data_IF_904902613317
#
_entry.id   IF_904902613317
#
_cell.length_a   1.000
_cell.length_b   1.000
_cell.length_c   1.000
_cell.angle_alpha   90.00
_cell.angle_beta   90.00
_cell.angle_gamma   90.00
#
_symmetry.space_group_name_H-M   'P 1'
#
loop_
_entity.id
_entity.type
_entity.pdbx_description
1 polymer ?
2 non-polymer ?
3 non-polymer ?
4 non-polymer ?
5 water ?
#
# COMPACT_ATOMS: atom_id res chain seq x y z
N UNK A 33 14.35 -15.68 -4.02
CA UNK A 33 15.20 -15.00 -3.00
C UNK A 33 14.39 -14.87 -1.70
N UNK A 34 15.07 -15.19 -0.61
CA UNK A 34 14.41 -15.44 0.63
C UNK A 34 13.84 -14.17 1.25
N UNK A 35 14.15 -13.00 0.64
CA UNK A 35 13.87 -11.78 1.34
C UNK A 35 12.88 -10.89 0.60
N UNK A 36 12.24 -11.37 -0.47
CA UNK A 36 11.20 -10.60 -1.13
C UNK A 36 9.84 -11.10 -0.76
N UNK A 37 8.84 -10.23 -0.92
CA UNK A 37 7.46 -10.57 -0.63
C UNK A 37 6.70 -11.09 -1.77
N UNK A 38 5.97 -12.20 -1.58
CA UNK A 38 5.33 -12.89 -2.60
C UNK A 38 4.08 -12.21 -3.15
N UNK A 39 3.72 -11.04 -2.60
CA UNK A 39 2.61 -10.21 -3.16
C UNK A 39 3.12 -8.93 -3.83
N UNK A 40 3.85 -8.12 -3.07
CA UNK A 40 4.38 -6.83 -3.64
C UNK A 40 5.73 -6.89 -4.36
N UNK A 41 6.53 -7.95 -4.12
CA UNK A 41 7.81 -8.20 -4.79
C UNK A 41 8.96 -7.25 -4.35
N UNK A 42 8.67 -6.44 -3.36
CA UNK A 42 9.69 -5.59 -2.74
C UNK A 42 10.39 -6.40 -1.65
N UNK A 43 11.48 -5.92 -1.15
CA UNK A 43 12.08 -6.48 0.03
C UNK A 43 11.05 -6.51 1.14
N UNK A 44 11.00 -7.63 1.85
CA UNK A 44 10.06 -7.73 2.93
C UNK A 44 10.12 -6.71 4.02
N UNK A 45 8.94 -6.29 4.48
CA UNK A 45 8.82 -5.40 5.64
C UNK A 45 7.93 -6.13 6.65
N UNK A 46 8.51 -6.42 7.80
CA UNK A 46 7.85 -7.20 8.87
C UNK A 46 7.33 -8.53 8.31
N UNK A 47 8.29 -9.42 8.00
CA UNK A 47 7.88 -10.66 7.32
C UNK A 47 7.04 -11.58 8.18
N UNK A 48 5.99 -12.08 7.56
CA UNK A 48 5.10 -13.04 8.16
C UNK A 48 5.02 -14.27 7.33
N UNK A 49 4.99 -15.41 8.00
CA UNK A 49 4.91 -16.68 7.35
C UNK A 49 3.53 -17.28 7.60
N UNK A 50 2.95 -17.70 6.48
CA UNK A 50 1.60 -18.27 6.53
C UNK A 50 1.71 -19.77 6.78
N UNK A 51 0.60 -20.37 7.23
CA UNK A 51 0.54 -21.81 7.51
C UNK A 51 1.10 -22.67 6.35
N UNK A 52 0.88 -22.24 5.09
CA UNK A 52 1.42 -22.87 3.89
C UNK A 52 2.89 -22.63 3.54
N UNK A 53 3.58 -21.77 4.34
CA UNK A 53 4.98 -21.57 4.15
C UNK A 53 5.33 -20.45 3.20
N UNK A 54 4.35 -19.61 2.87
CA UNK A 54 4.62 -18.45 2.08
C UNK A 54 4.93 -17.25 3.00
N UNK A 55 5.79 -16.37 2.52
CA UNK A 55 6.27 -15.26 3.37
C UNK A 55 5.91 -13.97 2.71
N UNK A 56 5.29 -13.10 3.51
CA UNK A 56 4.82 -11.80 2.97
C UNK A 56 5.08 -10.67 3.93
N UNK A 57 5.11 -9.43 3.45
CA UNK A 57 5.05 -8.29 4.39
C UNK A 57 3.80 -8.39 5.29
N UNK A 58 3.90 -8.07 6.58
CA UNK A 58 2.70 -8.15 7.37
C UNK A 58 1.48 -7.36 6.75
N UNK A 59 1.72 -6.19 6.25
CA UNK A 59 0.63 -5.38 5.71
C UNK A 59 0.08 -5.94 4.40
N UNK A 60 0.95 -6.59 3.66
CA UNK A 60 0.52 -7.24 2.42
C UNK A 60 -0.45 -8.43 2.61
N UNK A 61 -0.13 -9.30 3.51
CA UNK A 61 -1.03 -10.42 3.79
C UNK A 61 -2.26 -9.89 4.55
N UNK A 62 -2.11 -8.94 5.46
CA UNK A 62 -3.31 -8.34 6.13
C UNK A 62 -4.33 -7.74 5.12
N UNK A 63 -3.82 -6.98 4.17
CA UNK A 63 -4.70 -6.42 3.12
C UNK A 63 -5.24 -7.54 2.22
N UNK A 64 -4.47 -8.54 1.87
CA UNK A 64 -5.02 -9.63 1.04
C UNK A 64 -6.19 -10.35 1.68
N UNK A 65 -6.06 -10.66 3.00
CA UNK A 65 -7.09 -11.30 3.79
C UNK A 65 -8.30 -10.47 4.08
N UNK A 66 -8.14 -9.20 4.02
CA UNK A 66 -9.25 -8.26 4.22
C UNK A 66 -10.17 -8.43 3.06
N UNK A 67 -9.60 -8.60 1.89
CA UNK A 67 -10.38 -8.69 0.64
C UNK A 67 -10.83 -10.07 0.27
N UNK A 68 -9.97 -11.06 0.53
CA UNK A 68 -10.28 -12.46 0.17
C UNK A 68 -9.95 -13.33 1.35
N UNK A 69 -10.99 -13.59 2.18
CA UNK A 69 -10.76 -14.13 3.52
C UNK A 69 -10.22 -15.58 3.39
N UNK A 70 -9.38 -15.94 4.34
CA UNK A 70 -9.00 -17.33 4.57
C UNK A 70 -8.25 -17.95 3.40
N UNK A 71 -7.54 -17.16 2.57
CA UNK A 71 -6.93 -17.74 1.40
C UNK A 71 -5.49 -17.18 1.28
N UNK A 72 -4.54 -18.01 0.95
CA UNK A 72 -3.22 -17.48 0.66
C UNK A 72 -3.26 -16.84 -0.72
N UNK A 73 -2.71 -15.61 -0.85
CA UNK A 73 -2.82 -14.95 -2.12
C UNK A 73 -1.86 -15.50 -3.15
N UNK A 74 -0.84 -16.21 -2.69
CA UNK A 74 0.11 -16.85 -3.58
C UNK A 74 -0.33 -18.23 -4.10
N UNK A 75 -0.60 -19.17 -3.17
CA UNK A 75 -0.97 -20.55 -3.57
C UNK A 75 -2.47 -20.95 -3.40
N UNK A 76 -3.28 -20.08 -2.82
CA UNK A 76 -4.73 -20.33 -2.59
C UNK A 76 -5.07 -21.31 -1.51
N UNK A 77 -4.08 -21.73 -0.76
CA UNK A 77 -4.33 -22.62 0.41
C UNK A 77 -5.17 -21.94 1.46
N UNK A 78 -5.95 -22.71 2.22
CA UNK A 78 -6.74 -22.22 3.33
C UNK A 78 -5.90 -21.69 4.42
N UNK A 79 -6.22 -20.45 4.86
CA UNK A 79 -5.49 -19.87 6.00
C UNK A 79 -6.44 -19.53 7.16
N UNK A 80 -6.25 -20.14 8.31
CA UNK A 80 -7.10 -19.73 9.49
C UNK A 80 -6.70 -18.38 10.12
N UNK A 81 -5.61 -17.74 9.69
CA UNK A 81 -5.09 -16.48 10.26
C UNK A 81 -4.05 -15.92 9.35
N UNK A 82 -3.56 -14.71 9.61
CA UNK A 82 -2.45 -14.16 8.83
C UNK A 82 -1.16 -15.01 8.88
N UNK A 83 -0.95 -15.78 9.92
CA UNK A 83 0.35 -16.45 10.05
C UNK A 83 1.06 -15.95 11.24
N UNK A 84 2.37 -16.12 11.24
CA UNK A 84 3.19 -15.81 12.40
C UNK A 84 4.34 -14.96 11.93
N UNK A 85 4.78 -14.05 12.78
CA UNK A 85 6.03 -13.36 12.43
C UNK A 85 7.23 -14.30 12.14
N UNK A 86 7.80 -14.09 10.96
CA UNK A 86 8.90 -14.91 10.45
C UNK A 86 10.18 -14.45 11.05
N UNK A 87 10.39 -14.79 12.32
CA UNK A 87 11.44 -14.13 13.11
C UNK A 87 12.79 -14.68 12.62
N UNK A 88 12.84 -15.87 12.02
CA UNK A 88 14.10 -16.38 11.40
C UNK A 88 14.54 -15.44 10.24
N UNK A 89 13.55 -15.05 9.44
CA UNK A 89 13.81 -14.18 8.29
C UNK A 89 14.20 -12.78 8.81
N UNK A 90 13.42 -12.26 9.77
CA UNK A 90 13.80 -10.93 10.35
C UNK A 90 15.19 -10.84 10.90
N UNK A 91 15.64 -11.93 11.60
CA UNK A 91 17.00 -12.03 12.10
C UNK A 91 18.06 -12.00 11.01
N UNK A 92 17.83 -12.76 9.95
CA UNK A 92 18.77 -12.83 8.84
C UNK A 92 18.81 -11.55 8.13
N UNK A 93 17.70 -10.83 7.99
CA UNK A 93 17.76 -9.56 7.27
C UNK A 93 18.67 -8.52 7.91
N UNK A 94 18.93 -8.61 9.21
CA UNK A 94 19.83 -7.66 9.87
C UNK A 94 21.27 -7.81 9.42
N UNK A 95 21.64 -8.96 8.89
CA UNK A 95 23.01 -9.19 8.53
C UNK A 95 23.19 -9.24 7.00
N UNK A 96 22.27 -8.59 6.25
CA UNK A 96 22.26 -8.59 4.77
C UNK A 96 22.08 -7.18 4.34
N UNK A 97 22.86 -6.85 3.32
CA UNK A 97 22.86 -5.57 2.66
C UNK A 97 22.71 -5.77 1.17
N UNK A 98 21.96 -4.86 0.53
CA UNK A 98 21.82 -4.92 -0.91
C UNK A 98 21.59 -3.49 -1.46
N UNK A 99 21.99 -3.30 -2.70
CA UNK A 99 21.77 -2.02 -3.37
C UNK A 99 20.28 -1.77 -3.67
N UNK A 100 19.82 -0.58 -3.29
CA UNK A 100 18.57 -0.14 -3.75
C UNK A 100 18.52 -0.25 -5.26
N UNK A 101 17.45 -0.78 -5.79
CA UNK A 101 17.31 -0.91 -7.24
C UNK A 101 17.36 0.43 -8.01
N UNK A 102 16.98 1.54 -7.36
CA UNK A 102 16.76 2.78 -8.07
C UNK A 102 17.86 3.74 -7.85
N UNK A 103 18.48 3.80 -6.66
CA UNK A 103 19.58 4.75 -6.47
C UNK A 103 20.97 4.10 -6.29
N UNK A 104 21.00 2.79 -6.20
CA UNK A 104 22.21 2.00 -5.95
C UNK A 104 22.91 2.12 -4.61
N UNK A 105 22.31 2.82 -3.66
CA UNK A 105 22.84 2.88 -2.31
C UNK A 105 22.74 1.51 -1.66
N UNK A 106 23.83 1.08 -1.01
CA UNK A 106 23.81 -0.16 -0.25
C UNK A 106 23.03 0.07 1.06
N UNK A 107 21.98 -0.74 1.27
CA UNK A 107 21.06 -0.58 2.36
C UNK A 107 20.95 -1.92 3.10
N UNK A 108 20.79 -1.85 4.42
CA UNK A 108 20.54 -3.08 5.14
C UNK A 108 19.11 -3.53 4.83
N UNK A 109 18.93 -4.84 4.67
CA UNK A 109 17.63 -5.27 4.23
C UNK A 109 16.58 -4.92 5.27
N UNK A 110 16.93 -4.95 6.55
CA UNK A 110 15.93 -4.62 7.60
C UNK A 110 15.40 -3.18 7.51
N UNK A 111 16.18 -2.35 6.86
CA UNK A 111 15.91 -0.91 6.72
C UNK A 111 15.52 -0.52 5.32
N UNK A 112 15.26 -1.50 4.46
CA UNK A 112 15.03 -1.17 3.08
C UNK A 112 13.70 -0.46 2.89
N UNK A 113 12.67 -0.76 3.68
CA UNK A 113 11.38 -0.12 3.46
C UNK A 113 11.46 1.35 3.78
N UNK A 114 12.18 1.63 4.86
CA UNK A 114 12.41 2.98 5.29
C UNK A 114 13.26 3.76 4.26
N UNK A 115 14.15 3.04 3.62
CA UNK A 115 14.95 3.63 2.52
C UNK A 115 14.11 4.04 1.35
N UNK A 116 13.27 3.12 0.85
CA UNK A 116 12.48 3.44 -0.32
C UNK A 116 11.41 4.47 -0.06
N UNK A 117 10.90 4.52 1.17
CA UNK A 117 9.97 5.56 1.51
C UNK A 117 10.42 6.96 1.09
N UNK A 118 11.70 7.29 1.31
CA UNK A 118 12.16 8.63 1.06
C UNK A 118 13.20 8.66 -0.06
N UNK A 119 13.48 7.51 -0.70
CA UNK A 119 14.40 7.49 -1.84
C UNK A 119 13.76 8.31 -3.01
N UNK A 120 14.32 9.47 -3.37
CA UNK A 120 13.78 10.26 -4.47
C UNK A 120 13.71 9.56 -5.86
N UNK A 121 14.72 8.74 -6.18
CA UNK A 121 14.67 8.03 -7.42
C UNK A 121 13.55 6.97 -7.45
N UNK A 122 13.33 6.29 -6.32
CA UNK A 122 12.22 5.43 -6.22
C UNK A 122 10.89 6.20 -6.43
N UNK A 123 10.75 7.32 -5.77
CA UNK A 123 9.51 8.14 -5.88
C UNK A 123 9.28 8.64 -7.30
N UNK A 124 10.36 9.09 -7.93
CA UNK A 124 10.35 9.45 -9.35
C UNK A 124 9.78 8.34 -10.23
N UNK A 125 10.22 7.11 -10.00
CA UNK A 125 9.85 6.04 -10.87
C UNK A 125 8.44 5.48 -10.57
N UNK A 126 8.07 5.36 -9.33
CA UNK A 126 6.83 4.66 -8.98
C UNK A 126 5.75 5.58 -8.50
N UNK A 127 6.06 6.85 -8.19
CA UNK A 127 5.07 7.78 -7.65
C UNK A 127 5.06 7.70 -6.13
N UNK A 128 4.37 8.65 -5.48
CA UNK A 128 4.28 8.73 -4.03
C UNK A 128 3.35 7.67 -3.46
N UNK B 33 -15.92 15.55 3.72
CA UNK B 33 -14.78 14.63 3.43
C UNK B 33 -14.49 14.64 1.93
N UNK B 34 -15.54 14.38 1.13
CA UNK B 34 -15.61 14.02 -0.30
C UNK B 34 -14.37 13.72 -1.11
N UNK B 35 -13.21 13.89 -0.52
CA UNK B 35 -11.95 13.73 -1.23
C UNK B 35 -11.13 12.64 -0.56
N UNK B 36 -11.81 11.75 0.13
CA UNK B 36 -11.13 10.65 0.84
C UNK B 36 -11.47 9.31 0.25
N UNK B 37 -10.55 8.35 0.47
CA UNK B 37 -10.78 7.00 0.04
C UNK B 37 -11.47 6.16 1.06
N UNK B 38 -12.52 5.44 0.64
CA UNK B 38 -13.25 4.59 1.54
C UNK B 38 -12.52 3.29 1.83
N UNK B 39 -11.39 3.04 1.18
CA UNK B 39 -10.57 1.89 1.59
C UNK B 39 -9.50 2.25 2.57
N UNK B 40 -8.63 3.22 2.27
CA UNK B 40 -7.51 3.51 3.13
C UNK B 40 -7.74 4.70 4.09
N UNK B 41 -8.84 5.48 3.85
CA UNK B 41 -9.24 6.66 4.65
C UNK B 41 -8.29 7.87 4.53
N UNK B 42 -7.39 7.80 3.60
CA UNK B 42 -6.50 8.95 3.33
C UNK B 42 -7.11 9.77 2.21
N UNK B 43 -6.52 10.91 2.00
CA UNK B 43 -6.94 11.71 0.88
C UNK B 43 -6.64 10.95 -0.42
N UNK B 44 -7.59 10.99 -1.36
CA UNK B 44 -7.47 10.31 -2.62
C UNK B 44 -6.18 10.61 -3.35
N UNK B 45 -5.60 9.57 -3.93
CA UNK B 45 -4.52 9.71 -4.92
C UNK B 45 -5.02 8.98 -6.17
N UNK B 46 -5.11 9.74 -7.28
CA UNK B 46 -5.62 9.23 -8.52
C UNK B 46 -7.02 8.62 -8.29
N UNK B 47 -8.02 9.44 -8.02
CA UNK B 47 -9.34 8.92 -7.73
C UNK B 47 -9.96 8.19 -8.90
N UNK B 48 -10.62 7.08 -8.62
CA UNK B 48 -11.21 6.18 -9.63
C UNK B 48 -12.63 5.92 -9.12
N UNK B 49 -13.64 6.15 -10.00
CA UNK B 49 -15.05 5.90 -9.70
C UNK B 49 -15.46 4.54 -10.27
N UNK B 50 -15.99 3.69 -9.42
CA UNK B 50 -16.57 2.38 -9.85
C UNK B 50 -18.01 2.57 -10.27
N UNK B 51 -18.66 1.55 -10.89
CA UNK B 51 -20.03 1.76 -11.45
C UNK B 51 -21.09 2.04 -10.43
N UNK B 52 -20.87 1.57 -9.21
CA UNK B 52 -21.77 1.83 -8.10
C UNK B 52 -21.70 3.23 -7.59
N UNK B 53 -20.73 4.03 -8.00
CA UNK B 53 -20.68 5.37 -7.42
C UNK B 53 -19.66 5.67 -6.34
N UNK B 54 -18.97 4.64 -5.85
CA UNK B 54 -17.92 4.88 -4.90
C UNK B 54 -16.62 5.28 -5.50
N UNK B 55 -15.78 5.96 -4.71
CA UNK B 55 -14.54 6.56 -5.23
C UNK B 55 -13.34 6.17 -4.37
N UNK B 56 -12.29 5.64 -5.01
CA UNK B 56 -11.12 5.07 -4.34
C UNK B 56 -9.84 5.57 -4.99
N UNK B 57 -8.73 5.61 -4.29
CA UNK B 57 -7.39 5.67 -4.89
C UNK B 57 -7.27 4.59 -5.97
N UNK B 58 -6.66 4.95 -7.12
CA UNK B 58 -6.42 3.92 -8.14
C UNK B 58 -5.82 2.66 -7.62
N UNK B 59 -4.79 2.80 -6.80
CA UNK B 59 -4.06 1.63 -6.38
C UNK B 59 -4.89 0.85 -5.35
N UNK B 60 -5.73 1.50 -4.58
CA UNK B 60 -6.54 0.82 -3.56
C UNK B 60 -7.63 -0.03 -4.22
N UNK B 61 -8.37 0.50 -5.19
CA UNK B 61 -9.36 -0.32 -5.85
C UNK B 61 -8.62 -1.40 -6.61
N UNK B 62 -7.48 -1.10 -7.18
CA UNK B 62 -6.71 -2.20 -7.90
C UNK B 62 -6.33 -3.32 -6.98
N UNK B 63 -5.82 -3.02 -5.81
CA UNK B 63 -5.42 -4.07 -4.90
C UNK B 63 -6.65 -4.85 -4.47
N UNK B 64 -7.74 -4.16 -4.21
CA UNK B 64 -8.98 -4.77 -3.73
C UNK B 64 -9.49 -5.79 -4.71
N UNK B 65 -9.56 -5.41 -5.99
CA UNK B 65 -10.09 -6.25 -7.06
C UNK B 65 -9.15 -7.38 -7.41
N UNK B 66 -7.85 -7.19 -7.29
CA UNK B 66 -6.87 -8.27 -7.43
C UNK B 66 -7.21 -9.47 -6.57
N UNK B 67 -7.65 -9.20 -5.35
CA UNK B 67 -7.93 -10.23 -4.34
C UNK B 67 -9.38 -10.66 -4.38
N UNK B 68 -10.28 -9.72 -4.65
CA UNK B 68 -11.73 -9.99 -4.64
C UNK B 68 -12.40 -9.32 -5.84
N UNK B 69 -12.48 -10.07 -6.91
CA UNK B 69 -12.73 -9.50 -8.20
C UNK B 69 -14.20 -9.20 -8.36
N UNK B 70 -14.46 -8.18 -9.16
CA UNK B 70 -15.78 -7.77 -9.53
C UNK B 70 -16.68 -7.26 -8.43
N UNK B 71 -16.16 -6.79 -7.29
CA UNK B 71 -17.07 -6.36 -6.22
C UNK B 71 -16.52 -5.11 -5.59
N UNK B 72 -17.40 -4.15 -5.35
CA UNK B 72 -16.96 -2.97 -4.68
C UNK B 72 -16.54 -3.28 -3.26
N UNK B 73 -15.31 -2.80 -2.84
CA UNK B 73 -14.85 -3.22 -1.50
C UNK B 73 -15.62 -2.56 -0.37
N UNK B 74 -16.27 -1.47 -0.68
CA UNK B 74 -17.13 -0.73 0.22
C UNK B 74 -18.58 -1.23 0.31
N UNK B 75 -19.31 -1.34 -0.81
CA UNK B 75 -20.73 -1.69 -0.77
C UNK B 75 -21.06 -3.09 -1.25
N UNK B 76 -20.03 -3.76 -1.78
CA UNK B 76 -20.10 -5.10 -2.30
C UNK B 76 -20.95 -5.28 -3.55
N UNK B 77 -21.36 -4.20 -4.22
CA UNK B 77 -22.02 -4.33 -5.46
C UNK B 77 -21.15 -5.04 -6.49
N UNK B 78 -21.80 -5.80 -7.33
CA UNK B 78 -21.17 -6.27 -8.53
C UNK B 78 -20.66 -5.11 -9.40
N UNK B 79 -19.41 -5.25 -9.84
CA UNK B 79 -18.78 -4.41 -10.83
C UNK B 79 -18.36 -5.12 -12.11
N UNK B 80 -18.78 -4.57 -13.24
CA UNK B 80 -18.45 -5.21 -14.52
C UNK B 80 -17.07 -4.76 -14.98
N UNK B 81 -16.48 -3.80 -14.29
CA UNK B 81 -15.18 -3.25 -14.71
C UNK B 81 -14.50 -2.67 -13.51
N UNK B 82 -13.22 -2.34 -13.71
CA UNK B 82 -12.33 -1.97 -12.66
C UNK B 82 -12.32 -0.47 -12.34
N UNK B 83 -13.26 0.29 -12.90
CA UNK B 83 -13.36 1.72 -12.63
C UNK B 83 -12.81 2.64 -13.71
N UNK B 84 -13.23 3.89 -13.65
CA UNK B 84 -12.73 4.90 -14.56
C UNK B 84 -12.11 6.04 -13.73
N UNK B 85 -11.14 6.73 -14.30
CA UNK B 85 -10.55 7.87 -13.52
C UNK B 85 -11.58 8.93 -13.23
N UNK B 86 -11.65 9.37 -11.98
CA UNK B 86 -12.62 10.39 -11.60
C UNK B 86 -12.02 11.73 -11.76
N UNK B 87 -11.94 12.18 -12.98
CA UNK B 87 -11.27 13.41 -13.32
C UNK B 87 -12.00 14.62 -12.76
N UNK B 88 -13.33 14.52 -12.59
CA UNK B 88 -14.08 15.55 -11.94
C UNK B 88 -13.65 15.82 -10.49
N UNK B 89 -13.37 14.74 -9.78
CA UNK B 89 -12.91 14.82 -8.42
C UNK B 89 -11.51 15.33 -8.45
N UNK B 90 -10.62 14.78 -9.33
CA UNK B 90 -9.24 15.29 -9.36
C UNK B 90 -9.19 16.80 -9.62
N UNK B 91 -10.04 17.29 -10.55
CA UNK B 91 -10.12 18.72 -10.86
C UNK B 91 -10.50 19.56 -9.66
N UNK B 92 -11.52 19.11 -8.92
CA UNK B 92 -11.97 19.77 -7.71
C UNK B 92 -10.87 19.84 -6.68
N UNK B 93 -10.06 18.76 -6.58
CA UNK B 93 -9.00 18.64 -5.60
C UNK B 93 -7.90 19.64 -5.76
N UNK B 94 -7.76 20.18 -6.96
CA UNK B 94 -6.75 21.21 -7.18
C UNK B 94 -7.04 22.54 -6.53
N UNK B 95 -8.30 22.78 -6.12
CA UNK B 95 -8.57 24.08 -5.49
C UNK B 95 -9.03 23.86 -4.04
N UNK B 96 -8.77 22.65 -3.51
CA UNK B 96 -9.09 22.33 -2.13
C UNK B 96 -7.80 22.12 -1.34
N UNK B 97 -7.84 22.49 -0.04
CA UNK B 97 -6.66 22.44 0.82
C UNK B 97 -7.07 21.91 2.18
N UNK B 98 -6.15 21.22 2.88
CA UNK B 98 -6.44 20.82 4.27
C UNK B 98 -5.09 20.72 4.97
N UNK B 99 -5.15 20.74 6.27
CA UNK B 99 -3.96 20.56 7.06
C UNK B 99 -3.63 19.07 7.18
N UNK B 100 -2.36 18.73 7.01
CA UNK B 100 -1.89 17.38 7.25
C UNK B 100 -2.17 17.07 8.72
N UNK B 101 -2.72 15.90 9.01
CA UNK B 101 -3.18 15.59 10.39
C UNK B 101 -2.05 15.41 11.37
N UNK B 102 -0.83 15.16 10.85
CA UNK B 102 0.31 14.90 11.70
C UNK B 102 1.28 16.05 11.87
N UNK B 103 1.43 16.90 10.89
CA UNK B 103 2.33 18.06 11.04
C UNK B 103 1.61 19.40 10.96
N UNK B 104 0.32 19.39 10.68
CA UNK B 104 -0.49 20.61 10.53
C UNK B 104 -0.15 21.54 9.37
N UNK B 105 0.78 21.16 8.48
CA UNK B 105 1.06 21.98 7.29
C UNK B 105 -0.17 21.99 6.41
N UNK B 106 -0.58 23.15 5.90
CA UNK B 106 -1.62 23.24 4.88
C UNK B 106 -1.09 22.72 3.49
N UNK B 107 -1.79 21.75 2.87
CA UNK B 107 -1.44 21.18 1.60
C UNK B 107 -2.61 21.12 0.66
N UNK B 108 -2.39 21.44 -0.61
CA UNK B 108 -3.43 21.26 -1.59
C UNK B 108 -3.80 19.77 -1.68
N UNK B 109 -5.07 19.45 -1.77
CA UNK B 109 -5.41 17.98 -1.77
C UNK B 109 -4.76 17.16 -2.91
N UNK B 110 -4.53 17.75 -4.08
CA UNK B 110 -3.80 17.12 -5.22
C UNK B 110 -2.39 16.71 -4.89
N UNK B 111 -1.79 17.36 -3.91
CA UNK B 111 -0.45 17.10 -3.50
C UNK B 111 -0.36 16.39 -2.18
N UNK B 112 -1.49 16.00 -1.59
CA UNK B 112 -1.43 15.41 -0.21
C UNK B 112 -0.70 14.12 -0.21
N UNK B 113 -0.89 13.24 -1.21
CA UNK B 113 -0.18 12.01 -1.13
C UNK B 113 1.33 12.18 -1.18
N UNK B 114 1.80 13.14 -2.00
CA UNK B 114 3.24 13.42 -2.10
C UNK B 114 3.77 13.98 -0.79
N UNK B 115 2.95 14.75 -0.10
CA UNK B 115 3.31 15.28 1.22
C UNK B 115 3.49 14.20 2.26
N UNK B 116 2.48 13.32 2.39
CA UNK B 116 2.56 12.30 3.39
C UNK B 116 3.62 11.29 3.13
N UNK B 117 3.98 11.11 1.87
CA UNK B 117 5.17 10.24 1.55
C UNK B 117 6.40 10.57 2.28
N UNK B 118 6.74 11.83 2.38
CA UNK B 118 7.96 12.25 3.02
C UNK B 118 7.76 13.11 4.29
N UNK B 119 6.53 13.19 4.81
CA UNK B 119 6.29 13.90 6.05
C UNK B 119 6.82 13.10 7.24
N UNK B 120 7.75 13.68 7.96
CA UNK B 120 8.45 12.93 8.99
C UNK B 120 7.50 12.49 10.10
N UNK B 121 6.63 13.43 10.50
CA UNK B 121 5.69 13.14 11.57
C UNK B 121 4.74 12.03 11.15
N UNK B 122 4.35 12.02 9.89
CA UNK B 122 3.44 10.99 9.36
C UNK B 122 4.18 9.63 9.42
N UNK B 123 5.42 9.62 8.96
CA UNK B 123 6.27 8.40 9.01
C UNK B 123 6.50 7.91 10.44
N UNK B 124 6.70 8.83 11.37
CA UNK B 124 6.92 8.46 12.75
C UNK B 124 5.70 7.74 13.29
N UNK B 125 4.51 8.18 12.92
CA UNK B 125 3.30 7.64 13.46
C UNK B 125 2.96 6.33 12.82
N UNK B 126 3.02 6.26 11.53
CA UNK B 126 2.46 5.10 10.82
C UNK B 126 3.52 4.10 10.33
N UNK B 127 4.78 4.45 10.42
CA UNK B 127 5.94 3.66 9.89
C UNK B 127 6.10 3.96 8.39
N UNK B 128 7.15 3.41 7.75
CA UNK B 128 7.42 3.54 6.32
C UNK B 128 6.52 2.72 5.36
#
# INVERSE_FOLDING_TARGET
MGSVLSTDSGKSAPASATARALERRRDPELPVTSFDCAVCLEVLHQPVRTRCGHVFCRSCIATSLKNNKWTCPYCRAYLPSEGVPATDVAKRMKSEYKNCAECDTLVCLSEMRAHIRTCQKYIDKYGPLQELEETAARCVCPFCQRELYEDSLLDHCITHHRSERRPVFCPLCRLIPDENPSSFSGSLIRHLQVSHTLFYDDFIDFNIIEEALIRRVLDRSLLEYVNHSNTT
MGSVLSTDSGKSAPASATARALERRRDPELPVTSFDCAVCLEVLHQPVRTRCGHVFCRSCIATSLKNNKWTCPYCRAYLPSEGVPATDVAKRMKSEYKNCAECDTLVCLSEMRAHIRTCQKYIDKYGPLQELEETAARCVCPFCQRELYEDSLLDHCITHHRSERRPVFCPLCRLIPDENPSSFSGSLIRHLQVSHTLFYDDFIDFNIIEEALIRRVLDRSLLEYVNHSNTT
#
